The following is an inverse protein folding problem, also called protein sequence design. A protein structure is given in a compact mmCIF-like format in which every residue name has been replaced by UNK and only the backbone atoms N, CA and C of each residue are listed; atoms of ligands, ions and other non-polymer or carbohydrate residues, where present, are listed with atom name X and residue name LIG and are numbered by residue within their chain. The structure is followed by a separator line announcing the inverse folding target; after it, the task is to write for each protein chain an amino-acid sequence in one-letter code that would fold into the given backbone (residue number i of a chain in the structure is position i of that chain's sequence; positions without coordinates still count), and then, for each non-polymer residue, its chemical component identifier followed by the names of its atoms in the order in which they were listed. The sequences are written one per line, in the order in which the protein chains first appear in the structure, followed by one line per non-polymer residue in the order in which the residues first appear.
data_IF_198285916938
#
_entry.id   IF_198285916938
#
_cell.length_a   1.000
_cell.length_b   1.000
_cell.length_c   1.000
_cell.angle_alpha   90.00
_cell.angle_beta   90.00
_cell.angle_gamma   90.00
#
_symmetry.space_group_name_H-M   'P 1'
#
loop_
_entity.id
_entity.type
_entity.pdbx_description
1 polymer ?
#
# COMPACT_ATOMS: atom_id res chain seq x y z
N UNK A 1 -17.43 13.04 7.74
CA UNK A 1 -16.89 12.35 6.68
C UNK A 1 -17.06 10.75 6.83
N UNK A 2 -17.52 9.67 6.13
CA UNK A 2 -17.62 8.52 6.18
C UNK A 2 -15.91 8.01 6.82
N UNK A 3 -14.84 8.28 6.11
CA UNK A 3 -13.77 7.73 6.89
C UNK A 3 -13.47 8.34 8.34
N UNK A 4 -14.16 9.29 8.79
CA UNK A 4 -14.11 9.95 10.43
C UNK A 4 -14.93 9.07 11.18
N UNK A 5 -15.99 8.46 10.88
CA UNK A 5 -17.18 7.78 11.72
C UNK A 5 -16.25 6.22 11.77
N UNK A 6 -15.05 5.63 10.54
CA UNK A 6 -14.66 4.35 10.81
C UNK A 6 -13.12 4.63 11.75
N UNK A 7 -12.97 6.13 11.64
CA UNK A 7 -11.62 6.07 12.26
C UNK A 7 -12.27 6.29 13.86
N UNK A 8 -13.18 6.56 14.17
CA UNK A 8 -13.76 6.25 15.24
C UNK A 8 -13.89 4.78 16.31
N UNK A 9 -14.10 3.87 15.00
CA UNK A 9 -14.65 2.80 15.90
C UNK A 9 -13.01 1.79 15.90
N UNK A 10 -12.09 2.25 15.61
CA UNK A 10 -10.75 1.84 15.78
C UNK A 10 -9.90 2.12 16.93
N UNK A 11 -9.99 0.73 17.66
CA UNK A 11 -9.16 1.03 19.05
C UNK A 11 -8.08 1.65 18.76
N UNK A 12 -7.66 2.53 19.45
CA UNK A 12 -6.12 3.60 19.83
C UNK A 12 -5.11 2.31 19.79
N UNK A 13 -5.19 1.40 20.39
CA UNK A 13 -4.21 0.04 21.07
C UNK A 13 -4.04 -0.43 19.12
N UNK A 14 -4.65 -0.44 18.13
CA UNK A 14 -5.06 -1.35 17.20
C UNK A 14 -4.03 -0.11 16.30
N UNK A 15 -4.02 0.76 16.49
CA UNK A 15 -3.68 2.26 15.61
C UNK A 15 -2.19 2.26 16.21
N UNK A 16 -2.16 2.61 17.45
CA UNK A 16 -0.60 2.24 17.89
C UNK A 16 0.41 1.23 17.61
N UNK A 17 -0.21 -0.27 17.47
CA UNK A 17 0.47 -1.29 17.43
C UNK A 17 1.06 -1.41 15.96
N UNK A 18 -0.20 -0.76 14.77
CA UNK A 18 0.72 -0.83 13.48
C UNK A 18 1.02 0.39 13.24
N UNK A 19 1.21 1.34 14.09
CA UNK A 19 2.19 2.55 13.71
C UNK A 19 3.45 1.71 14.28
N UNK A 20 3.75 1.57 15.26
CA UNK A 20 4.97 1.34 16.45
C UNK A 20 5.32 -0.15 16.36
N UNK A 21 5.10 -1.39 16.26
CA UNK A 21 5.14 -2.04 15.74
C UNK A 21 6.34 -2.78 14.75
N UNK A 22 7.20 -2.99 14.96
CA UNK A 22 8.30 -2.67 13.71
C UNK A 22 7.61 -4.08 12.35
N UNK A 23 7.36 -5.20 13.39
CA UNK A 23 7.17 -6.45 12.40
C UNK A 23 5.65 -6.27 11.56
N UNK A 24 4.93 -5.56 12.61
CA UNK A 24 3.56 -5.67 12.11
C UNK A 24 3.64 -4.29 10.90
N UNK A 25 4.09 -3.43 10.68
CA UNK A 25 4.35 -2.62 10.03
C UNK A 25 4.65 -3.30 9.02
N UNK A 26 5.93 -3.67 8.90
CA UNK A 26 7.00 -4.55 7.69
C UNK A 26 5.48 -5.07 7.09
N UNK A 27 5.34 -5.76 7.91
CA UNK A 27 4.17 -7.18 7.06
C UNK A 27 3.01 -6.53 6.37
N UNK A 28 2.19 -5.61 6.98
CA UNK A 28 1.40 -4.66 6.30
C UNK A 28 1.86 -4.11 5.47
N UNK A 29 2.71 -2.98 4.86
CA UNK A 29 3.01 -2.54 4.42
C UNK A 29 4.09 -3.18 2.90
N UNK A 30 4.48 -4.56 3.49
CA UNK A 30 4.99 -5.15 2.56
C UNK A 30 4.22 -5.82 1.80
N UNK A 31 2.87 -6.32 2.46
CA UNK A 31 1.89 -7.23 1.26
C UNK A 31 1.09 -6.00 0.86
N UNK A 32 0.73 -4.55 1.16
CA UNK A 32 0.05 -3.98 0.43
C UNK A 32 0.94 -3.37 -0.55
N UNK A 33 2.37 -3.07 -0.43
CA UNK A 33 2.89 -2.98 -1.86
C UNK A 33 2.85 -4.21 -2.84
N UNK A 34 2.65 -5.45 -2.85
CA UNK A 34 2.39 -6.62 -3.52
C UNK A 34 0.99 -6.20 -4.39
N UNK A 35 0.15 -5.86 -3.49
CA UNK A 35 -1.28 -5.58 -4.50
C UNK A 35 -1.16 -4.21 -5.12
N UNK A 36 -0.27 -3.17 -4.62
CA UNK A 36 -0.37 -2.29 -5.47
C UNK A 36 0.47 -2.48 -7.17
N UNK A 37 1.34 -3.39 -6.57
CA UNK A 37 2.42 -3.55 -8.12
C UNK A 37 1.81 -4.44 -8.59
N UNK A 38 0.70 -5.44 -8.57
CA UNK A 38 0.03 -6.39 -9.32
C UNK A 38 -1.16 -5.31 -9.41
N UNK A 39 -1.58 -4.37 -9.57
CA UNK A 39 -2.46 -3.43 -10.25
C UNK A 39 -4.01 -3.80 -9.10
N UNK A 40 -3.62 -4.74 -8.21
CA UNK A 40 -4.85 -5.44 -7.38
C UNK A 40 -5.63 -3.80 -6.40
N UNK A 41 -6.44 -3.13 -6.78
CA UNK A 41 -7.38 -2.23 -5.37
C UNK A 41 -7.64 -3.24 -4.47
N UNK A 42 -7.61 -2.96 -3.08
CA UNK A 42 -7.81 -3.40 -2.33
C UNK A 42 -9.71 -2.86 -2.14
N UNK A 43 -10.81 -3.60 -2.79
CA UNK A 43 -12.18 -3.50 -2.55
C UNK A 43 -13.06 -3.74 -1.35
N UNK A 44 -12.28 -5.07 -1.18
CA UNK A 44 -12.78 -6.25 -0.37
C UNK A 44 -12.16 -5.69 1.13
N UNK A 45 -12.19 -4.93 2.03
CA UNK A 45 -11.24 -4.89 3.69
C UNK A 45 -11.07 -6.55 4.17
N UNK A 46 -11.99 -6.79 4.49
CA UNK A 46 -12.44 -8.74 4.85
C UNK A 46 -11.57 -9.59 4.46
N UNK A 47 -11.59 -9.71 2.82
CA UNK A 47 -10.87 -10.54 2.29
C UNK A 47 -9.29 -10.24 2.63
N UNK A 48 -9.07 -8.74 1.71
CA UNK A 48 -7.49 -8.53 2.40
C UNK A 48 -7.09 -8.80 3.72
N UNK A 49 -7.62 -8.74 4.34
CA UNK A 49 -7.23 -8.92 6.25
C UNK A 49 -6.60 -10.20 6.07
N UNK A 50 -7.52 -11.34 5.58
CA UNK A 50 -7.55 -12.80 5.77
C UNK A 50 -6.14 -12.98 4.53
N UNK A 51 -5.96 -12.51 3.98
CA UNK A 51 -5.15 -13.25 2.74
C UNK A 51 -3.73 -12.18 3.40
N UNK A 52 -3.74 -10.96 4.06
CA UNK A 52 -2.32 -10.78 4.71
C UNK A 52 -1.92 -11.54 5.64
N UNK A 53 -3.07 -12.25 6.40
CA UNK A 53 -2.76 -13.15 7.47
C UNK A 53 -2.23 -14.41 6.82
N UNK A 54 -2.84 -15.00 5.67
CA UNK A 54 -2.50 -16.01 4.87
C UNK A 54 -1.41 -16.17 4.12
N UNK A 55 -0.87 -15.19 4.27
CA UNK A 55 0.25 -14.56 3.38
C UNK A 55 1.89 -14.62 4.74
N UNK A 56 1.50 -14.04 5.74
CA UNK A 56 2.71 -14.18 6.90
C UNK A 56 2.47 -15.69 7.17
N UNK A 57 1.42 -16.45 7.13
CA UNK A 57 1.38 -17.95 7.45
C UNK A 57 2.55 -18.27 6.72
N UNK A 58 1.99 -18.12 4.89
CA UNK A 58 2.84 -19.04 4.29
C UNK A 58 4.60 -18.77 3.94
N UNK A 59 4.85 -17.62 4.72
CA UNK A 59 5.89 -17.10 4.84
C UNK A 59 6.74 -17.63 5.54
N UNK A 60 6.02 -17.76 6.80
CA UNK A 60 6.74 -18.56 7.44
C UNK A 60 6.78 -20.56 7.83
N UNK A 61 5.88 -20.83 7.00
CA UNK A 61 6.03 -22.23 6.65
C UNK A 61 6.72 -22.59 5.68
N UNK A 62 6.92 -21.43 4.15
CA UNK A 62 7.75 -21.54 3.57
C UNK A 62 9.58 -21.55 4.11
N UNK A 63 10.09 -20.82 5.39
CA UNK A 63 10.89 -20.55 6.17
C UNK A 63 11.34 -22.13 6.78
N UNK A 64 9.96 -22.90 7.32
CA UNK A 64 10.22 -23.44 8.10
C UNK A 64 10.55 -25.03 7.34
N UNK A 65 9.76 -25.27 6.27
CA UNK A 65 10.08 -26.34 5.30
C UNK A 65 11.86 -26.16 5.12
N UNK A 66 12.25 -25.40 4.70
CA UNK A 66 13.43 -25.05 4.42
C UNK A 66 14.50 -25.40 5.29
N UNK A 67 13.99 -25.38 6.58
CA UNK A 67 14.87 -26.23 8.14
C UNK A 67 15.22 -27.34 8.55
N UNK A 68 16.34 -27.87 8.77
CA UNK A 68 16.43 -29.23 8.70
C UNK A 68 16.63 -29.60 9.82
N UNK A 69 16.23 -28.87 11.02
CA UNK A 69 16.69 -29.36 12.23
C UNK A 69 15.48 -28.75 12.86
N UNK A 70 15.10 -29.51 13.78
CA UNK A 70 14.09 -29.56 14.38
C UNK A 70 13.86 -28.06 15.57
N UNK A 71 14.65 -27.80 16.27
CA UNK A 71 15.37 -26.89 17.06
C UNK A 71 15.20 -25.48 16.13
N UNK A 72 15.25 -25.79 14.77
CA UNK A 72 15.35 -24.69 14.21
C UNK A 72 14.14 -24.50 13.55
N UNK A 73 13.04 -25.54 12.72
CA UNK A 73 11.85 -25.25 12.85
C UNK A 73 10.78 -24.97 14.42
N UNK A 74 11.33 -25.15 15.58
CA UNK A 74 10.48 -24.87 16.73
C UNK A 74 10.64 -23.29 16.81
N UNK A 75 11.76 -23.00 16.66
CA UNK A 75 12.25 -21.07 16.91
C UNK A 75 11.46 -20.50 15.80
N UNK A 76 11.11 -20.74 14.44
CA UNK A 76 10.40 -20.03 13.19
C UNK A 76 9.06 -20.70 13.68
N UNK A 77 8.27 -21.65 14.15
CA UNK A 77 6.87 -21.79 14.73
C UNK A 77 6.67 -20.80 15.58
N UNK A 78 7.96 -20.66 16.52
CA UNK A 78 7.43 -19.44 17.91
C UNK A 78 7.36 -18.15 17.23
N UNK A 79 8.38 -17.87 15.73
CA UNK A 79 8.09 -16.49 14.98
C UNK A 79 6.81 -16.47 14.59
N UNK A 80 6.30 -17.57 13.99
CA UNK A 80 5.14 -17.52 13.36
C UNK A 80 3.77 -16.83 13.99
N UNK A 81 3.93 -17.86 15.69
CA UNK A 81 3.00 -17.50 16.63
C UNK A 81 2.64 -15.56 17.00
N UNK A 82 3.75 -15.69 17.08
CA UNK A 82 4.68 -13.80 17.33
C UNK A 82 3.84 -13.10 16.74
N UNK A 83 4.15 -13.43 15.48
CA UNK A 83 3.80 -12.18 14.53
C UNK A 83 2.28 -12.60 13.83
N UNK A 84 1.67 -13.47 14.66
CA UNK A 84 -0.04 -13.82 14.44
C UNK A 84 -0.32 -13.45 15.74
N UNK A 85 0.13 -13.11 16.53
CA UNK A 85 -0.50 -12.75 17.98
C UNK A 85 -1.59 -11.05 17.84
N UNK A 86 -0.79 -10.19 17.02
CA UNK A 86 -1.35 -9.20 16.97
C UNK A 86 -2.97 -9.39 15.96
N UNK A 87 -3.07 -10.74 15.48
CA UNK A 87 -4.47 -10.85 14.52
C UNK A 87 -5.41 -11.17 15.32
N UNK A 88 -5.62 -10.98 16.79
CA UNK A 88 -6.69 -11.01 17.31
C UNK A 88 -8.07 -10.87 16.75
N UNK A 89 -9.46 -10.77 17.43
CA UNK A 89 -10.70 -10.79 16.21
C UNK A 89 -10.82 -9.31 16.48
N UNK A 90 -10.39 -8.66 17.72
CA UNK A 90 -10.53 -7.40 17.43
C UNK A 90 -9.46 -6.64 16.98
N UNK A 91 -8.47 -6.79 16.60
CA UNK A 91 -7.64 -6.21 16.20
C UNK A 91 -7.49 -6.35 14.53
N UNK A 92 -8.21 -7.31 13.93
CA UNK A 92 -8.79 -8.36 12.68
C UNK A 92 -9.69 -7.01 12.31
N UNK A 93 -11.04 -6.91 13.40
CA UNK A 93 -11.68 -5.84 12.59
C UNK A 93 -11.12 -4.03 13.23
N UNK A 94 -10.72 -4.25 13.48
CA UNK A 94 -9.42 -2.71 13.46
C UNK A 94 -9.04 -2.59 12.27
N UNK A 95 -8.21 -3.25 11.67
CA UNK A 95 -7.82 -3.39 10.88
C UNK A 95 -8.60 -3.13 9.46
N UNK A 96 -9.50 -4.01 9.40
CA UNK A 96 -10.91 -4.14 8.21
C UNK A 96 -11.35 -2.56 8.59
N UNK A 97 -11.49 -2.13 9.60
CA UNK A 97 -11.68 -0.53 9.75
C UNK A 97 -10.87 0.62 9.04
N UNK A 98 -9.49 -0.10 9.61
CA UNK A 98 -8.16 1.07 9.29
C UNK A 98 -8.26 1.22 7.52
N UNK A 99 -8.41 -0.34 7.36
CA UNK A 99 -8.35 0.02 5.46
C UNK A 99 -9.55 0.71 4.11
N UNK A 100 -10.86 -0.04 5.47
CA UNK A 100 -11.57 1.38 4.90
C UNK A 100 -11.88 2.51 5.09
N UNK A 101 -11.14 3.15 6.06
CA UNK A 101 -10.78 4.24 5.94
C UNK A 101 -10.00 5.24 4.76
N UNK A 102 -9.00 4.23 4.97
CA UNK A 102 -7.93 4.40 4.10
C UNK A 102 -8.80 4.53 2.53
N UNK A 103 -9.08 3.63 1.85
CA UNK A 103 -10.18 3.46 0.94
C UNK A 103 -10.87 4.62 0.53
N UNK A 104 -11.33 5.11 1.63
CA UNK A 104 -11.93 6.71 1.36
C UNK A 104 -11.57 7.69 1.26
N UNK A 105 -10.25 7.73 1.94
CA UNK A 105 -9.22 8.74 1.62
C UNK A 105 -8.44 8.81 0.52
N UNK A 106 -8.60 7.27 0.11
CA UNK A 106 -7.92 7.03 -1.78
C UNK A 106 -9.01 8.06 -2.58
N UNK A 107 -10.46 7.58 -2.47
CA UNK A 107 -11.62 8.20 -3.17
C UNK A 107 -11.05 9.49 -2.99
N UNK A 108 -11.50 10.22 -1.85
CA UNK A 108 -11.26 11.65 -1.95
C UNK A 108 -10.24 12.42 -2.68
N UNK A 109 -9.35 11.63 -2.16
CA UNK A 109 -7.76 11.88 -3.15
C UNK A 109 -7.99 11.65 -4.76
N UNK A 110 -8.69 10.74 -5.25
CA UNK A 110 -8.94 10.82 -6.15
C UNK A 110 -9.76 11.75 -6.97
N UNK A 111 -10.46 12.09 -6.61
CA UNK A 111 -11.83 13.04 -6.52
C UNK A 111 -10.77 14.48 -6.67
N UNK A 112 -9.94 14.94 -5.71
CA UNK A 112 -8.84 16.14 -5.91
C UNK A 112 -7.76 15.86 -7.27
N UNK A 113 -7.71 14.91 -7.63
CA UNK A 113 -6.24 14.90 -8.67
C UNK A 113 -7.41 14.94 -9.59
N UNK A 114 -8.36 14.20 -9.66
CA UNK A 114 -9.21 14.51 -11.31
C UNK A 114 -9.83 16.17 -11.46
N UNK A 115 -9.77 16.62 -10.24
CA UNK A 115 -10.07 18.19 -10.20
C UNK A 115 -9.22 19.04 -10.78
N UNK A 116 -7.83 18.78 -10.16
CA UNK A 116 -6.86 19.40 -10.78
C UNK A 116 -5.98 18.99 -12.15
N UNK A 117 -6.61 17.45 -12.39
CA UNK A 117 -5.86 17.42 -14.19
C UNK A 117 -6.79 18.14 -14.43
N UNK A 118 -8.17 18.48 -14.48
CA UNK A 118 -9.30 19.46 -15.68
C UNK A 118 -8.74 20.68 -15.68
N UNK A 119 -8.40 21.25 -14.81
CA UNK A 119 -7.47 23.06 -14.94
C UNK A 119 -6.06 22.80 -15.19
N UNK A 120 -5.52 21.78 -15.61
CA UNK A 120 -4.08 21.45 -16.88
C UNK A 120 -4.77 22.04 -18.23
N UNK A 121 -3.84 23.11 -19.00
CA UNK A 121 -4.06 23.31 -20.31
C UNK A 121 -3.23 22.22 -21.25
N UNK A 122 -1.98 21.70 -20.51
CA UNK A 122 -0.59 20.78 -21.20
C UNK A 122 -0.99 19.55 -21.05
N UNK A 123 -1.21 18.51 -21.66
CA UNK A 123 -1.26 16.87 -21.67
C UNK A 123 -0.29 16.51 -21.09
N UNK A 124 0.12 15.53 -20.37
CA UNK A 124 1.32 14.93 -20.29
C UNK A 124 1.26 13.70 -20.48
N UNK A 125 2.68 13.20 -21.34
CA UNK A 125 3.06 11.53 -21.75
C UNK A 125 3.43 10.71 -21.29
N UNK A 126 3.39 9.52 -21.09
CA UNK A 126 4.40 8.81 -21.30
C UNK A 126 4.93 7.82 -22.25
N UNK A 127 6.26 7.41 -22.15
CA UNK A 127 6.44 6.47 -23.15
C UNK A 127 6.21 5.09 -22.91
N UNK A 128 5.54 4.71 -24.13
CA UNK A 128 4.84 3.03 -24.09
C UNK A 128 6.31 2.06 -25.12
N UNK A 129 6.04 0.63 -25.05
CA UNK A 129 6.53 0.30 -26.11
C UNK A 129 6.04 0.45 -27.30
N UNK A 130 4.60 0.83 -27.20
CA UNK A 130 3.64 0.85 -28.98
C UNK A 130 3.36 2.56 -29.06
N UNK A 131 4.33 3.54 -28.06
CA UNK A 131 4.65 4.95 -28.70
C UNK A 131 4.47 5.73 -27.18
N UNK A 132 3.49 6.85 -27.73
CA UNK A 132 3.52 7.91 -26.19
C UNK A 132 2.02 7.49 -26.19
N UNK A 133 1.65 7.62 -24.77
CA UNK A 133 0.35 7.90 -24.16
C UNK A 133 -0.45 8.74 -23.18
N UNK A 134 -1.45 9.76 -23.72
CA UNK A 134 -1.39 10.71 -23.05
C UNK A 134 -1.75 10.07 -21.01
N UNK A 135 -1.56 10.96 -20.34
CA UNK A 135 -1.51 10.95 -19.21
C UNK A 135 -2.07 11.98 -18.46
N UNK A 136 -2.78 11.93 -16.93
CA UNK A 136 -2.99 12.87 -15.91
C UNK A 136 -1.49 13.55 -15.42
N UNK A 137 -1.12 14.89 -14.87
CA UNK A 137 -0.12 14.86 -14.05
C UNK A 137 0.37 13.94 -13.23
N UNK A 138 1.77 13.53 -13.28
CA UNK A 138 2.28 12.22 -12.14
C UNK A 138 1.70 12.37 -10.60
N UNK A 139 1.57 14.14 -10.46
CA UNK A 139 0.91 14.31 -8.52
C UNK A 139 0.88 15.73 -8.93
N UNK A 140 0.07 16.23 -8.13
CA UNK A 140 0.52 18.07 -7.59
C UNK A 140 1.22 18.01 -6.25
N UNK A 141 1.92 18.72 -6.48
CA UNK A 141 2.40 19.28 -4.83
C UNK A 141 1.62 20.54 -3.92
N UNK A 142 0.95 20.07 -2.97
CA UNK A 142 0.86 20.94 -2.05
C UNK A 142 2.28 21.69 -1.22
N UNK A 143 2.35 23.37 -1.22
CA UNK A 143 3.46 23.60 -0.67
C UNK A 143 2.80 24.14 0.73
N UNK A 144 3.22 23.88 2.00
CA UNK A 144 3.04 24.59 3.21
C UNK A 144 4.10 25.69 3.61
N UNK A 145 3.55 27.03 3.52
CA UNK A 145 4.64 28.27 3.76
C UNK A 145 4.63 28.98 4.98
N UNK A 146 3.73 27.99 5.70
CA UNK A 146 3.89 28.26 7.54
C UNK A 146 5.12 27.64 8.09
N UNK A 147 5.23 26.21 7.45
CA UNK A 147 5.94 25.13 8.16
C UNK A 147 7.47 24.85 6.90
N UNK A 148 7.42 25.61 6.00
CA UNK A 148 8.41 25.16 4.41
C UNK A 148 7.74 23.94 4.04
N UNK A 149 6.62 23.28 4.84
CA UNK A 149 6.45 22.16 3.85
C UNK A 149 5.78 21.64 2.39
N UNK A 150 6.31 20.25 2.19
CA UNK A 150 5.08 19.98 0.89
C UNK A 150 5.14 18.47 1.09
N UNK A 151 4.16 18.46 0.56
CA UNK A 151 3.23 17.41 0.16
C UNK A 151 2.61 16.78 -1.08
N UNK A 152 3.02 15.34 -1.90
CA UNK A 152 2.74 15.58 -3.08
C UNK A 152 1.69 14.78 -2.67
N UNK A 153 0.81 14.73 -4.05
CA UNK A 153 -0.55 13.96 -3.93
C UNK A 153 -0.69 12.98 -5.48
N UNK A 154 -0.26 12.39 -5.38
CA UNK A 154 -0.43 11.08 -6.33
C UNK A 154 -1.46 9.85 -6.81
N UNK A 155 -1.49 9.08 -7.24
CA UNK A 155 -2.84 8.05 -7.34
C UNK A 155 -2.10 6.86 -7.67
N UNK A 156 -2.26 6.63 -6.61
CA UNK A 156 -0.90 5.40 -6.14
C UNK A 156 -0.70 4.17 -7.16
N UNK A 157 -1.65 3.94 -7.71
CA UNK A 157 -1.90 2.77 -8.66
C UNK A 157 -1.19 2.97 -10.34
N UNK A 158 -1.59 4.14 -10.47
CA UNK A 158 -0.93 4.76 -11.59
C UNK A 158 0.58 5.24 -12.10
N UNK A 159 0.70 5.67 -10.51
CA UNK A 159 2.27 6.26 -10.10
C UNK A 159 3.29 4.66 -9.77
N UNK A 160 2.54 3.59 -9.33
CA UNK A 160 3.41 2.55 -9.26
C UNK A 160 3.42 1.75 -10.47
N UNK A 161 2.35 2.13 -11.72
CA UNK A 161 2.56 1.37 -12.25
C UNK A 161 3.59 1.59 -13.38
N UNK A 162 3.46 3.22 -13.71
CA UNK A 162 4.28 4.02 -14.67
C UNK A 162 5.95 4.00 -14.13
N UNK A 163 6.53 3.66 -12.93
CA UNK A 163 7.05 3.40 -11.82
C UNK A 163 8.39 2.09 -12.26
N UNK A 164 7.24 1.12 -12.60
CA UNK A 164 7.51 -0.29 -11.74
C UNK A 164 7.41 -1.01 -13.27
N UNK A 165 6.20 -0.64 -14.55
CA UNK A 165 6.12 -1.59 -15.18
C UNK A 165 7.15 -1.54 -16.53
N UNK A 166 7.23 -2.69 -16.84
CA UNK A 166 8.35 -2.89 -17.93
C UNK A 166 7.62 -2.37 -19.77
N UNK A 167 6.25 -1.62 -19.17
CA UNK A 167 5.67 -1.30 -20.58
C UNK A 167 6.12 0.39 -20.55
N UNK A 168 6.50 0.72 -19.74
CA UNK A 168 6.37 2.20 -19.46
C UNK A 168 8.30 2.19 -19.83
N UNK A 169 8.50 2.49 -20.95
CA UNK A 169 9.84 3.14 -21.31
C UNK A 169 10.79 4.77 -20.39
N UNK A 170 11.51 4.31 -19.53
CA UNK A 170 12.05 5.13 -18.65
C UNK A 170 12.91 5.89 -19.48
N UNK A 171 12.98 7.04 -18.69
CA UNK A 171 14.16 7.87 -19.58
C UNK A 171 14.99 7.55 -19.63
N UNK A 172 15.80 7.22 -18.33
CA UNK A 172 17.41 6.58 -18.32
C UNK A 172 17.65 5.02 -19.05
N UNK A 173 16.63 4.14 -19.40
CA UNK A 173 16.75 2.83 -20.19
C UNK A 173 16.39 3.28 -21.98
N UNK A 174 16.35 4.48 -21.95
CA UNK A 174 16.59 4.66 -23.58
C UNK A 174 18.08 5.01 -24.01
N UNK A 175 18.79 4.03 -25.17
CA UNK A 175 19.93 4.34 -25.69
C UNK A 175 20.80 5.76 -26.21
N UNK A 176 19.75 6.74 -25.86
CA UNK A 176 20.01 8.02 -26.58
C UNK A 176 20.61 8.58 -25.15
N UNK A 177 21.64 8.55 -24.64
CA UNK A 177 22.57 9.79 -24.29
C UNK A 177 23.69 9.91 -24.47
#
# INVERSE_FOLDING_TARGET
SNAGKLFQKIAATTLNDVATNKDINLFINTFRNTKVRSQDEVTNSKAYVQELIGWIESRYNTEIERLKSNAGKDRKEQAKLAALEFFSDENKDGLISMIDMQNELVIAKKMLLKHLDSMDSINTFIKTKDGFRVTGAEGYVAIDHLTNGAVKIVDRMEFSYNNFSKDIIKGWESESR
#
